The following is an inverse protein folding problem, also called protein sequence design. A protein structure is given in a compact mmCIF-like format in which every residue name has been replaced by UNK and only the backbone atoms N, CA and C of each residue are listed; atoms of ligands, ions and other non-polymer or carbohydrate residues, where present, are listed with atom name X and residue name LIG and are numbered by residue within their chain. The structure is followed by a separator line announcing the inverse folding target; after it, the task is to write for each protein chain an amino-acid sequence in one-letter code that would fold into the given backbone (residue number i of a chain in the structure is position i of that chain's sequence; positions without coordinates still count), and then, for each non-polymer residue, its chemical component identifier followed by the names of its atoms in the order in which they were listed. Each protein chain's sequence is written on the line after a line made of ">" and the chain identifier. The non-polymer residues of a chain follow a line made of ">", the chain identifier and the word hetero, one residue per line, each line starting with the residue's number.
data_IF_696111984076
#
_entry.id   IF_696111984076
#
_cell.length_a   1.000
_cell.length_b   1.000
_cell.length_c   1.000
_cell.angle_alpha   90.00
_cell.angle_beta   90.00
_cell.angle_gamma   90.00
#
_symmetry.space_group_name_H-M   'P 1'
#
loop_
_entity.id
_entity.type
_entity.pdbx_description
1 polymer ?
#
# COMPACT_ATOMS: atom_id res chain seq x y z
N UNK A 1 33.42 65.90 11.82
CA UNK A 1 34.65 64.63 11.72
C UNK A 1 33.05 63.14 11.41
N UNK A 2 33.09 62.98 12.65
CA UNK A 2 31.85 61.60 13.24
C UNK A 2 31.16 61.45 12.02
N UNK A 3 30.26 62.25 11.50
CA UNK A 3 28.95 61.73 10.46
C UNK A 3 30.09 61.16 9.22
N UNK A 4 31.58 61.66 8.72
CA UNK A 4 31.84 60.52 7.60
C UNK A 4 32.32 59.74 7.43
N UNK A 5 32.43 59.03 9.44
CA UNK A 5 33.56 57.77 9.86
C UNK A 5 32.18 56.66 9.65
N UNK A 6 31.06 57.02 10.31
CA UNK A 6 29.49 56.18 9.70
C UNK A 6 29.35 55.98 8.74
N UNK A 7 29.02 57.16 7.88
CA UNK A 7 29.10 56.88 6.34
C UNK A 7 29.82 55.39 5.84
N UNK A 8 31.01 55.73 6.10
CA UNK A 8 32.58 54.98 5.22
C UNK A 8 32.19 53.51 6.01
N UNK A 9 31.70 53.62 7.17
CA UNK A 9 31.26 52.14 7.97
C UNK A 9 30.49 51.26 7.18
N UNK A 10 29.10 52.41 6.84
CA UNK A 10 28.39 51.80 6.53
C UNK A 10 27.99 51.14 4.53
N UNK A 11 29.13 51.95 3.66
CA UNK A 11 29.60 51.50 2.57
C UNK A 11 30.72 49.82 2.79
N UNK A 12 31.80 49.96 3.69
CA UNK A 12 31.94 48.47 3.69
C UNK A 12 31.05 47.82 4.29
N UNK A 13 30.42 47.97 4.99
CA UNK A 13 29.24 46.82 5.36
C UNK A 13 28.47 46.18 4.39
N UNK A 14 27.85 47.35 3.36
CA UNK A 14 27.11 46.94 2.37
C UNK A 14 28.19 46.14 1.29
N UNK A 15 29.56 46.59 1.29
CA UNK A 15 30.47 45.60 0.61
C UNK A 15 30.89 44.39 0.76
N UNK A 16 30.66 44.67 2.04
CA UNK A 16 31.06 42.85 2.63
C UNK A 16 29.87 42.23 2.89
N UNK A 17 28.82 42.43 2.48
CA UNK A 17 27.29 42.14 2.42
C UNK A 17 27.51 41.50 0.83
N UNK A 18 27.86 42.29 -0.33
CA UNK A 18 27.74 41.68 -1.22
C UNK A 18 28.79 40.84 -1.88
N UNK A 19 30.41 40.78 -1.44
CA UNK A 19 31.17 39.99 -1.63
C UNK A 19 31.07 38.90 -0.81
N UNK A 20 29.33 38.18 0.27
CA UNK A 20 29.60 37.25 1.01
C UNK A 20 28.71 36.25 0.19
N UNK A 21 28.06 36.69 -0.88
CA UNK A 21 27.08 35.97 -1.67
C UNK A 21 28.51 34.99 -2.92
N UNK A 22 29.22 34.16 -2.15
CA UNK A 22 29.32 33.28 -3.57
C UNK A 22 29.11 33.27 -4.45
N UNK A 23 29.69 33.84 -5.52
CA UNK A 23 28.55 33.38 -6.87
C UNK A 23 29.78 32.49 -7.51
N UNK A 24 29.00 30.72 -6.91
CA UNK A 24 28.90 29.95 -7.53
C UNK A 24 27.94 30.31 -8.69
N UNK A 25 28.93 30.64 -9.89
CA UNK A 25 27.74 30.89 -11.36
C UNK A 25 26.71 29.47 -11.45
N UNK A 26 25.48 30.27 -10.94
CA UNK A 26 24.27 29.50 -10.56
C UNK A 26 23.93 29.13 -12.53
N UNK A 27 24.83 27.93 -12.61
CA UNK A 27 24.88 26.86 -13.64
C UNK A 27 23.20 26.86 -14.09
N UNK A 28 22.46 26.48 -15.03
CA UNK A 28 21.19 25.99 -15.46
C UNK A 28 21.33 24.05 -14.88
N UNK A 29 22.41 24.13 -14.73
CA UNK A 29 22.73 22.30 -14.19
C UNK A 29 22.59 22.25 -12.31
N UNK A 30 23.58 22.84 -11.90
CA UNK A 30 23.47 23.46 -10.66
C UNK A 30 21.65 23.28 -9.87
N UNK A 31 21.28 24.38 -10.69
CA UNK A 31 20.07 24.46 -10.61
C UNK A 31 18.47 23.10 -10.69
N UNK A 32 19.11 22.44 -11.74
CA UNK A 32 18.15 20.84 -12.20
C UNK A 32 18.68 20.08 -10.88
N UNK A 33 19.72 20.11 -10.48
CA UNK A 33 20.63 19.15 -9.19
C UNK A 33 19.97 19.74 -8.09
N UNK A 34 19.96 20.99 -7.64
CA UNK A 34 19.38 21.04 -6.70
C UNK A 34 17.66 21.03 -6.36
N UNK A 35 16.71 21.58 -7.21
CA UNK A 35 15.48 21.15 -7.79
C UNK A 35 15.42 19.56 -7.30
N UNK A 36 16.05 18.33 -8.43
CA UNK A 36 15.90 17.08 -7.89
C UNK A 36 16.18 16.41 -6.65
N UNK A 37 17.48 17.79 -6.07
CA UNK A 37 17.71 17.18 -4.69
C UNK A 37 16.53 17.21 -3.71
N UNK A 38 16.04 18.57 -3.69
CA UNK A 38 14.88 19.02 -2.64
C UNK A 38 13.12 17.87 -3.41
N UNK A 39 13.36 18.03 -4.61
CA UNK A 39 11.88 17.06 -4.71
C UNK A 39 11.66 15.96 -4.87
N UNK A 40 12.79 15.38 -5.78
CA UNK A 40 12.46 13.47 -5.96
C UNK A 40 12.24 13.19 -4.51
N UNK A 41 12.67 13.49 -3.83
CA UNK A 41 12.20 12.59 -2.40
C UNK A 41 10.96 12.86 -2.06
N UNK A 42 9.84 13.68 -2.40
CA UNK A 42 8.80 14.03 -2.04
C UNK A 42 7.72 13.37 -3.21
N UNK A 43 8.52 13.05 -4.42
CA UNK A 43 7.64 12.59 -5.69
C UNK A 43 7.77 11.53 -5.59
N UNK A 44 8.95 10.63 -4.79
CA UNK A 44 8.91 9.23 -4.84
C UNK A 44 7.72 8.78 -3.33
N UNK A 45 7.61 9.42 -2.57
CA UNK A 45 6.54 9.19 -1.25
C UNK A 45 5.50 9.71 -1.28
N UNK A 46 4.96 10.74 -2.84
CA UNK A 46 3.64 10.15 -3.07
C UNK A 46 3.09 9.69 -4.07
N UNK A 47 4.22 9.21 -5.00
CA UNK A 47 3.90 7.98 -6.00
C UNK A 47 3.79 6.23 -5.22
N UNK A 48 4.60 6.33 -3.88
CA UNK A 48 4.16 5.32 -3.01
C UNK A 48 2.93 5.18 -2.03
N UNK A 49 2.59 6.35 -1.75
CA UNK A 49 1.41 6.57 -1.02
C UNK A 49 0.38 5.98 -2.10
N UNK A 50 0.34 7.06 -3.47
CA UNK A 50 -0.59 6.71 -4.35
C UNK A 50 -0.61 5.02 -4.81
N UNK A 51 0.32 4.31 -5.08
CA UNK A 51 0.07 3.09 -4.92
C UNK A 51 -0.20 2.15 -3.64
N UNK A 52 0.04 2.63 -2.93
CA UNK A 52 -0.28 2.04 -1.34
C UNK A 52 -1.77 1.78 -1.51
N UNK A 53 -2.17 2.97 -2.04
CA UNK A 53 -3.87 3.18 -2.08
C UNK A 53 -4.54 2.35 -3.20
N UNK A 54 -3.85 2.12 -4.20
CA UNK A 54 -4.39 1.62 -5.72
C UNK A 54 -4.12 0.02 -5.34
N UNK A 55 -3.49 -0.84 -4.60
CA UNK A 55 -2.87 -2.08 -4.32
C UNK A 55 -4.33 -2.26 -3.66
N UNK A 56 -4.84 -2.87 -4.93
CA UNK A 56 -6.22 -3.83 -4.26
C UNK A 56 -5.60 -5.82 -4.48
N UNK A 57 -6.16 -6.52 -3.56
CA UNK A 57 -6.20 -7.87 -3.40
C UNK A 57 -6.30 -8.52 -4.77
N UNK A 58 -5.86 -9.26 -5.78
CA UNK A 58 -6.36 -9.50 -6.84
C UNK A 58 -6.42 -11.31 -6.86
N UNK A 59 -5.46 -11.72 -6.42
CA UNK A 59 -5.13 -12.94 -6.32
C UNK A 59 -4.70 -13.91 -5.11
N UNK A 60 -3.81 -14.13 -4.75
CA UNK A 60 -3.71 -14.50 -2.88
C UNK A 60 -3.02 -13.53 -1.97
N UNK A 61 -3.64 -13.81 -0.80
CA UNK A 61 -3.66 -12.55 0.37
C UNK A 61 -1.85 -12.69 0.62
N UNK A 62 -1.29 -14.12 0.37
CA UNK A 62 0.59 -14.01 0.82
C UNK A 62 1.22 -12.91 0.14
N UNK A 63 0.67 -12.99 -1.40
CA UNK A 63 1.51 -12.11 -2.29
C UNK A 63 1.08 -10.55 -1.95
N UNK A 64 0.04 -10.41 -1.94
CA UNK A 64 -0.55 -8.76 -1.96
C UNK A 64 -0.17 -8.60 -0.73
N UNK A 65 -0.04 -9.13 0.33
CA UNK A 65 0.36 -9.10 1.94
C UNK A 65 1.92 -8.18 1.69
N UNK A 66 2.67 -9.58 0.89
CA UNK A 66 4.33 -9.03 0.90
C UNK A 66 4.29 -7.80 0.12
N UNK A 67 3.52 -7.83 -1.32
CA UNK A 67 3.17 -6.30 -1.97
C UNK A 67 3.04 -5.12 -0.99
N UNK A 68 2.18 -5.00 -0.22
CA UNK A 68 1.77 -3.98 1.03
C UNK A 68 2.47 -3.53 2.09
N UNK A 69 3.58 -4.80 2.09
CA UNK A 69 4.51 -4.79 3.33
C UNK A 69 5.29 -3.66 2.69
N UNK A 70 5.91 -3.77 1.42
CA UNK A 70 7.35 -2.73 1.39
C UNK A 70 6.60 -1.93 0.66
N UNK A 71 5.44 -1.45 0.10
CA UNK A 71 4.95 -0.60 0.06
C UNK A 71 4.69 0.43 1.65
N UNK A 72 4.10 -0.36 2.73
CA UNK A 72 3.83 0.64 3.79
C UNK A 72 5.44 1.00 4.35
N UNK A 73 5.95 0.46 4.09
CA UNK A 73 7.74 0.45 4.47
C UNK A 73 8.18 2.26 3.70
N UNK A 74 7.83 2.27 2.30
CA UNK A 74 8.25 3.51 1.49
C UNK A 74 7.28 4.67 1.91
N UNK A 75 5.93 4.41 2.67
CA UNK A 75 5.07 5.06 2.75
C UNK A 75 4.70 6.42 3.44
N UNK A 76 5.98 5.69 4.60
CA UNK A 76 5.97 6.82 5.93
C UNK A 76 4.35 6.83 6.43
N UNK A 77 3.33 6.13 6.27
CA UNK A 77 2.02 5.65 6.79
C UNK A 77 2.35 5.21 8.39
N UNK A 78 1.07 5.70 9.18
CA UNK A 78 0.90 5.30 10.68
C UNK A 78 0.20 4.13 10.49
N UNK A 79 0.45 3.13 11.64
CA UNK A 79 -0.07 1.90 11.29
C UNK A 79 -1.63 1.77 11.08
N UNK A 80 -2.62 2.77 11.80
CA UNK A 80 -3.76 3.02 11.64
C UNK A 80 -3.86 3.38 10.88
N UNK A 81 -3.62 4.62 9.55
CA UNK A 81 -3.56 4.37 8.21
C UNK A 81 -3.49 3.21 7.60
N UNK A 82 -2.44 2.75 7.45
CA UNK A 82 -1.88 1.49 6.94
C UNK A 82 -2.95 0.23 7.29
N UNK A 83 -3.63 0.22 8.28
CA UNK A 83 -4.64 -0.88 8.35
C UNK A 83 -6.12 -0.49 8.02
N UNK A 84 -6.25 0.63 8.10
CA UNK A 84 -7.58 1.58 7.14
C UNK A 84 -7.37 1.36 5.60
N UNK A 85 -6.49 1.44 5.06
CA UNK A 85 -5.96 1.10 3.86
C UNK A 85 -5.95 -0.12 3.04
N UNK A 86 -5.39 -1.22 3.90
CA UNK A 86 -5.45 -2.66 3.96
C UNK A 86 -6.98 -3.15 3.79
N UNK A 87 -7.78 -3.06 4.73
CA UNK A 87 -8.75 -3.78 4.85
C UNK A 87 -10.03 -3.48 3.81
N UNK A 88 -9.72 -2.04 3.28
CA UNK A 88 -10.66 -1.31 2.00
C UNK A 88 -10.37 -2.10 1.01
N UNK A 89 -9.08 -2.38 0.61
CA UNK A 89 -8.48 -2.97 -0.73
C UNK A 89 -8.25 -4.74 -0.64
N UNK A 90 -8.93 -5.23 0.79
CA UNK A 90 -9.51 -6.92 0.30
C UNK A 90 -10.87 -6.65 0.10
N UNK A 91 -10.81 -7.80 -0.92
CA UNK A 91 -12.00 -8.27 -1.33
C UNK A 91 -13.45 -8.53 -0.37
N UNK A 92 -14.29 -7.57 -0.52
CA UNK A 92 -15.63 -7.26 0.43
C UNK A 92 -15.70 -8.58 1.42
N UNK A 93 -15.82 -9.88 0.49
CA UNK A 93 -16.69 -11.09 1.36
C UNK A 93 -15.35 -11.64 2.40
N UNK A 94 -13.77 -11.43 2.22
CA UNK A 94 -12.89 -11.51 2.75
C UNK A 94 -13.07 -10.19 3.99
N UNK A 95 -12.87 -9.02 3.58
CA UNK A 95 -12.75 -7.80 5.02
C UNK A 95 -13.95 -7.86 6.26
N UNK A 96 -15.57 -8.58 5.33
CA UNK A 96 -16.53 -8.54 6.19
C UNK A 96 -16.44 -9.93 6.43
N UNK A 97 -15.50 -10.80 6.95
CA UNK A 97 -15.36 -12.24 7.37
C UNK A 97 -14.57 -11.72 9.01
N UNK A 98 -13.35 -11.15 8.04
CA UNK A 98 -12.55 -10.58 9.60
C UNK A 98 -12.81 -10.00 10.08
N UNK A 99 -14.13 -8.99 9.80
CA UNK A 99 -14.64 -7.99 10.77
C UNK A 99 -15.74 -8.40 12.16
N UNK A 100 -16.05 -9.88 11.29
CA UNK A 100 -17.32 -10.45 11.92
C UNK A 100 -16.44 -11.47 12.54
N UNK A 101 -15.42 -11.86 12.97
CA UNK A 101 -14.43 -12.97 13.68
C UNK A 101 -15.27 -13.06 15.24
N UNK A 102 -15.25 -14.18 15.42
CA UNK A 102 -15.29 -14.19 16.83
C UNK A 102 -14.19 -13.42 17.93
N UNK A 103 -13.17 -13.78 17.13
CA UNK A 103 -12.17 -13.78 18.08
C UNK A 103 -12.11 -12.08 18.27
N UNK A 104 -12.74 -11.49 18.41
CA UNK A 104 -12.56 -9.88 17.66
C UNK A 104 -11.68 -9.63 16.59
N UNK A 105 -12.02 -7.90 16.17
CA UNK A 105 -10.55 -7.35 15.00
C UNK A 105 -9.47 -7.67 15.89
N UNK A 106 -8.53 -8.13 14.80
CA UNK A 106 -7.20 -7.79 14.74
C UNK A 106 -6.31 -6.73 15.11
N UNK A 107 -5.74 -6.40 16.36
CA UNK A 107 -5.24 -4.91 17.16
C UNK A 107 -4.27 -3.86 16.09
N UNK A 108 -2.99 -5.14 15.88
CA UNK A 108 -2.32 -4.58 14.51
C UNK A 108 -2.04 -4.94 13.31
N UNK A 109 -1.44 -4.39 12.51
CA UNK A 109 -1.14 -4.73 11.04
C UNK A 109 -0.76 -5.75 10.56
N UNK A 110 0.00 -6.52 11.62
CA UNK A 110 0.91 -7.76 11.46
C UNK A 110 -0.51 -9.09 11.79
N UNK A 111 -1.29 -8.83 12.77
CA UNK A 111 -2.70 -9.47 12.61
C UNK A 111 -3.62 -9.85 11.49
N UNK A 112 -3.90 -8.16 11.11
CA UNK A 112 -4.65 -8.16 9.68
C UNK A 112 -4.39 -9.06 8.42
N UNK A 113 -2.69 -8.86 8.53
CA UNK A 113 -1.79 -9.57 7.71
C UNK A 113 -2.45 -11.65 7.71
N UNK A 114 -2.12 -11.81 8.68
CA UNK A 114 -2.27 -13.13 9.34
C UNK A 114 -3.64 -13.58 8.62
N UNK A 115 -4.68 -12.79 9.24
CA UNK A 115 -5.87 -13.35 9.45
C UNK A 115 -6.65 -13.26 8.37
N UNK A 116 -5.81 -12.32 6.89
CA UNK A 116 -5.84 -12.21 5.80
C UNK A 116 -5.34 -13.57 4.81
N UNK A 117 -4.83 -13.80 5.32
CA UNK A 117 -4.08 -15.19 4.47
C UNK A 117 -5.05 -16.38 4.79
N UNK A 118 -5.12 -16.46 6.20
CA UNK A 118 -5.69 -17.76 6.91
C UNK A 118 -7.05 -17.79 6.03
N UNK A 119 -7.87 -16.25 5.82
CA UNK A 119 -9.18 -16.98 5.54
C UNK A 119 -9.55 -16.80 4.17
N UNK A 120 -8.13 -16.84 3.64
CA UNK A 120 -8.35 -16.54 1.75
C UNK A 120 -7.66 -18.39 1.81
N UNK A 121 -7.05 -19.01 2.27
CA UNK A 121 -6.43 -19.88 2.12
C UNK A 121 -7.65 -21.14 2.49
N UNK A 122 -8.69 -20.72 3.62
CA UNK A 122 -9.52 -21.73 4.22
C UNK A 122 -10.59 -21.72 2.73
N UNK A 123 -10.74 -20.04 2.19
CA UNK A 123 -11.90 -20.70 1.08
C UNK A 123 -11.54 -20.79 -0.22
N UNK A 124 -9.77 -20.64 -0.11
CA UNK A 124 -9.95 -21.48 -1.95
C UNK A 124 -9.75 -23.47 -1.39
N UNK A 125 -9.29 -23.82 0.15
CA UNK A 125 -9.61 -25.21 0.38
C UNK A 125 -11.01 -25.25 0.71
N UNK A 126 -12.05 -25.02 0.63
CA UNK A 126 -13.13 -25.07 1.00
C UNK A 126 -14.11 -24.77 -0.46
N UNK A 127 -13.60 -24.27 -1.41
CA UNK A 127 -13.83 -24.03 -3.00
C UNK A 127 -13.55 -25.38 -3.20
N UNK A 128 -12.09 -25.66 -3.53
CA UNK A 128 -11.36 -26.87 -4.13
C UNK A 128 -12.11 -28.56 -3.78
N UNK A 129 -12.22 -28.25 -2.31
CA UNK A 129 -13.18 -29.67 -1.62
C UNK A 129 -14.77 -29.67 -2.32
N UNK A 130 -15.57 -28.50 -2.29
CA UNK A 130 -16.77 -28.53 -2.95
C UNK A 130 -17.12 -28.96 -4.06
N UNK A 131 -16.42 -27.96 -5.22
CA UNK A 131 -16.37 -28.57 -6.42
C UNK A 131 -16.32 -30.11 -6.87
N UNK A 132 -15.78 -31.14 -6.46
CA UNK A 132 -15.68 -32.10 -6.51
C UNK A 132 -16.83 -32.75 -6.26
N UNK A 133 -17.03 -32.13 -4.91
CA UNK A 133 -18.30 -33.08 -4.00
C UNK A 133 -19.93 -33.06 -4.95
N UNK A 134 -19.66 -31.55 -5.24
CA UNK A 134 -21.06 -31.05 -6.06
C UNK A 134 -21.44 -32.36 -7.61
N UNK A 135 -19.93 -32.42 -7.99
CA UNK A 135 -19.81 -33.09 -9.54
C UNK A 135 -20.27 -34.79 -9.46
N UNK A 136 -20.09 -35.12 -7.98
CA UNK A 136 -19.75 -36.56 -7.62
C UNK A 136 -21.59 -36.76 -7.08
N UNK A 137 -22.00 -35.56 -6.52
CA UNK A 137 -23.86 -35.80 -6.11
C UNK A 137 -24.37 -35.25 -7.25
N UNK A 138 -24.11 -35.05 -8.19
CA UNK A 138 -24.83 -34.62 -9.59
C UNK A 138 -24.94 -36.03 -10.12
N UNK A 139 -23.88 -36.57 -10.35
CA UNK A 139 -23.56 -37.98 -11.25
C UNK A 139 -24.00 -39.07 -10.37
N UNK A 140 -24.00 -38.92 -8.95
CA UNK A 140 -24.70 -40.29 -8.20
C UNK A 140 -26.42 -39.81 -8.31
N UNK A 141 -27.13 -38.60 -8.37
CA UNK A 141 -28.38 -38.25 -8.64
C UNK A 141 -28.87 -39.08 -9.96
N UNK A 142 -28.18 -38.59 -11.26
CA UNK A 142 -28.27 -39.25 -11.98
C UNK A 142 -27.95 -40.55 -12.50
N UNK A 143 -27.40 -41.28 -11.78
CA UNK A 143 -27.39 -42.75 -11.58
C UNK A 143 -29.12 -44.01 -11.23
N UNK A 144 -29.29 -42.96 -9.77
CA UNK A 144 -30.52 -42.94 -9.11
C UNK A 144 -31.79 -43.09 -9.78
N UNK A 145 -31.78 -42.01 -11.00
CA UNK A 145 -32.87 -41.94 -11.55
C UNK A 145 -32.82 -43.32 -13.03
N UNK A 146 -31.83 -43.28 -13.44
CA UNK A 146 -31.29 -44.29 -14.48
C UNK A 146 -32.02 -45.94 -13.82
N UNK A 147 -31.73 -46.48 -12.37
CA UNK A 147 -32.05 -47.50 -12.32
C UNK A 147 -33.75 -47.33 -11.82
N UNK A 148 -33.97 -46.18 -11.42
CA UNK A 148 -35.43 -46.07 -11.33
C UNK A 148 -36.38 -46.38 -12.28
N UNK A 149 -35.47 -45.95 -13.68
CA UNK A 149 -35.94 -46.18 -14.61
C UNK A 149 -36.70 -47.90 -15.16
N UNK A 150 -35.48 -48.20 -14.89
CA UNK A 150 -35.00 -50.00 -15.50
C UNK A 150 -35.93 -50.82 -14.23
N UNK A 151 -36.05 -50.51 -13.21
CA UNK A 151 -36.77 -50.70 -12.59
C UNK A 151 -38.43 -51.15 -12.60
N UNK A 152 -39.19 -50.59 -13.25
CA UNK A 152 -40.05 -49.87 -13.23
C UNK A 152 -41.14 -50.56 -14.81
N UNK A 153 -40.17 -50.99 -15.73
CA UNK A 153 -40.73 -51.96 -16.85
C UNK A 153 -39.90 -53.46 -16.37
#
# INVERSE_FOLDING_TARGET
>A
MAVLEEVEKKEKKKEKRAKKSGDEELTWDNLKASFKKHYLPADIQVDTQLRIKEACMTDRADNYVNKFRVMADESEYDNQALIHIFWKRLPFNLAKKILNQPQGRPADLEGWYEVAIQYNEQYKYAKAVQKPRRFQMARDKKKRFEKKDVAVN
#
